data_IF_003380851810
#
_entry.id   IF_003380851810
#
_cell.length_a   1.000
_cell.length_b   1.000
_cell.length_c   1.000
_cell.angle_alpha   90.00
_cell.angle_beta   90.00
_cell.angle_gamma   90.00
#
_symmetry.space_group_name_H-M   'P 1'
#
loop_
_entity.id
_entity.type
_entity.pdbx_description
1 polymer ?
#
# COMPACT_ATOMS: atom_id res chain seq x y z
N UNK A 1 -5.41 13.30 -1.41
CA UNK A 1 -5.91 12.11 -1.72
C UNK A 1 -4.36 11.54 -3.16
N UNK A 2 -3.18 10.27 -2.46
CA UNK A 2 -2.41 9.83 -3.72
C UNK A 2 -2.65 8.37 -3.89
N UNK A 3 -2.38 7.99 -4.71
CA UNK A 3 -2.34 6.76 -5.71
C UNK A 3 -0.46 6.62 -6.03
N UNK A 4 -0.46 5.33 -5.57
CA UNK A 4 0.71 4.52 -5.34
C UNK A 4 0.56 3.65 -6.46
N UNK A 5 0.90 3.18 -7.70
CA UNK A 5 1.46 2.10 -8.45
C UNK A 5 2.78 2.06 -7.73
N UNK A 6 2.80 0.70 -7.02
CA UNK A 6 4.35 0.15 -7.49
C UNK A 6 4.47 -1.53 -8.33
N UNK A 7 6.09 -1.00 -9.03
CA UNK A 7 6.23 -2.07 -9.72
C UNK A 7 6.67 -3.35 -8.85
N UNK A 8 6.25 -4.33 -9.11
CA UNK A 8 6.59 -5.75 -8.36
C UNK A 8 8.36 -5.71 -8.21
N UNK A 9 8.83 -5.74 -9.40
CA UNK A 9 9.81 -5.72 -9.84
C UNK A 9 11.20 -4.79 -9.04
N UNK A 10 10.39 -3.83 -8.36
CA UNK A 10 11.42 -3.12 -7.44
C UNK A 10 10.67 -3.18 -6.04
N UNK A 11 11.49 -3.85 -5.17
CA UNK A 11 11.08 -4.53 -3.81
C UNK A 11 11.09 -3.68 -2.98
N UNK A 12 11.61 -2.54 -3.11
CA UNK A 12 12.30 -1.75 -1.95
C UNK A 12 11.85 -0.50 -2.42
N UNK A 13 10.72 0.79 -2.13
CA UNK A 13 10.79 2.20 -3.00
C UNK A 13 10.50 2.57 -1.68
N UNK A 14 11.37 3.53 -1.75
CA UNK A 14 10.98 5.20 -0.82
C UNK A 14 10.66 6.03 -1.77
N UNK A 15 9.23 6.75 -1.76
CA UNK A 15 8.53 7.70 -2.16
C UNK A 15 7.74 8.32 -1.17
N UNK A 16 8.13 9.99 -1.81
CA UNK A 16 7.39 10.96 -1.34
C UNK A 16 6.56 11.54 -2.22
N UNK A 17 5.24 11.59 -1.78
CA UNK A 17 4.08 11.92 -2.74
C UNK A 17 3.47 13.28 -1.83
N UNK A 18 3.53 14.13 -3.22
CA UNK A 18 3.16 15.81 -3.14
C UNK A 18 1.74 16.14 -3.64
N UNK A 19 1.05 16.74 -3.19
CA UNK A 19 0.10 17.49 -3.77
C UNK A 19 0.04 18.70 -4.01
N UNK A 20 -0.31 19.20 -4.92
CA UNK A 20 0.06 20.68 -5.50
C UNK A 20 -1.54 21.62 -5.69
N UNK A 21 -2.45 21.02 -5.16
CA UNK A 21 -4.01 21.44 -4.38
C UNK A 21 -3.70 22.90 -4.01
N UNK A 22 -3.77 24.22 -4.46
CA UNK A 22 -3.98 24.87 -3.57
C UNK A 22 -2.46 25.94 -3.44
N UNK A 23 -1.75 25.61 -3.79
CA UNK A 23 -0.22 26.23 -3.54
C UNK A 23 0.65 25.91 -2.38
N UNK A 24 0.15 24.56 -1.59
CA UNK A 24 0.65 24.25 -0.48
C UNK A 24 1.18 22.71 -0.58
N UNK A 25 2.31 22.57 -0.73
CA UNK A 25 2.72 21.18 -0.97
C UNK A 25 3.06 20.26 0.35
N UNK A 26 1.82 19.32 0.73
CA UNK A 26 1.87 18.09 1.42
C UNK A 26 3.01 17.41 0.67
N UNK A 27 3.51 17.09 1.43
CA UNK A 27 4.87 15.58 1.53
C UNK A 27 4.66 14.47 2.47
N UNK A 28 4.38 13.23 1.71
CA UNK A 28 4.23 12.48 2.54
C UNK A 28 5.60 11.36 2.27
N UNK A 29 6.27 10.62 2.92
CA UNK A 29 7.37 9.76 3.14
C UNK A 29 7.16 8.43 3.35
N UNK A 30 7.37 7.76 2.26
CA UNK A 30 6.76 6.41 2.40
C UNK A 30 7.95 5.25 2.30
N UNK A 31 8.08 3.84 3.00
CA UNK A 31 9.07 2.87 2.54
C UNK A 31 8.17 1.92 2.27
N UNK A 32 7.99 0.91 0.76
CA UNK A 32 7.18 0.31 0.44
C UNK A 32 8.32 -0.48 0.12
N UNK A 33 7.90 -1.89 0.87
CA UNK A 33 9.07 -3.49 0.77
C UNK A 33 7.83 -4.48 0.42
N UNK A 34 7.95 -5.16 -1.16
CA UNK A 34 7.39 -6.11 -1.43
C UNK A 34 8.02 -7.47 -2.08
N UNK A 35 7.14 -8.09 -0.54
CA UNK A 35 7.80 -9.57 -0.45
C UNK A 35 7.13 -10.57 -1.39
N UNK A 36 7.03 -10.94 -2.74
CA UNK A 36 6.38 -11.99 -3.26
C UNK A 36 6.41 -13.18 -2.77
N UNK A 37 5.04 -14.08 -2.85
CA UNK A 37 5.16 -15.85 -2.82
C UNK A 37 5.42 -16.40 -3.62
N UNK A 38 6.39 -17.35 -3.12
CA UNK A 38 6.67 -18.47 -3.78
C UNK A 38 7.62 -18.40 -5.31
N UNK A 39 8.67 -17.22 -4.82
CA UNK A 39 10.11 -17.36 -5.46
C UNK A 39 10.56 -18.68 -4.77
N UNK A 40 11.37 -19.50 -5.12
CA UNK A 40 11.76 -20.71 -5.19
C UNK A 40 13.30 -20.59 -4.35
N UNK A 41 13.38 -19.35 -3.41
CA UNK A 41 14.38 -19.15 -2.31
C UNK A 41 14.22 -19.02 -1.35
N UNK A 42 14.04 -19.91 -0.06
CA UNK A 42 14.75 -20.27 1.20
C UNK A 42 13.52 -19.76 1.77
N UNK A 43 13.40 -18.17 2.05
CA UNK A 43 12.46 -17.81 2.39
C UNK A 43 10.98 -17.99 3.17
N UNK A 44 10.65 -18.94 4.19
CA UNK A 44 8.94 -19.14 4.65
C UNK A 44 9.10 -17.99 5.16
N UNK A 45 8.26 -17.69 4.21
CA UNK A 45 6.89 -16.33 5.10
C UNK A 45 6.04 -17.10 6.45
N UNK A 46 6.04 -16.68 7.16
CA UNK A 46 5.43 -17.14 8.44
C UNK A 46 4.01 -16.78 8.44
N UNK A 47 3.65 -16.40 7.72
CA UNK A 47 2.22 -16.24 7.32
C UNK A 47 1.02 -16.73 6.44
N UNK A 48 1.81 -17.89 6.05
CA UNK A 48 1.31 -18.61 4.61
C UNK A 48 0.31 -19.34 4.52
N UNK A 49 0.12 -19.74 5.91
CA UNK A 49 -0.85 -20.95 6.33
C UNK A 49 -2.29 -20.75 5.90
N UNK A 50 -2.73 -19.88 5.49
CA UNK A 50 -4.22 -19.92 5.35
C UNK A 50 -4.70 -19.64 3.83
N UNK A 51 -4.07 -18.93 2.99
CA UNK A 51 -4.15 -18.66 1.42
C UNK A 51 -4.43 -20.00 0.70
N UNK A 52 -5.51 -20.76 0.23
CA UNK A 52 -5.69 -21.66 -0.60
C UNK A 52 -5.45 -21.29 -1.59
N UNK A 53 -5.36 -22.36 -3.09
CA UNK A 53 -4.88 -22.09 -4.08
C UNK A 53 -6.72 -21.38 -4.81
N UNK A 54 -6.47 -20.24 -5.92
CA UNK A 54 -8.05 -20.02 -6.70
C UNK A 54 -8.07 -21.46 -7.64
N UNK A 55 -9.70 -21.19 -7.56
CA UNK A 55 -9.94 -22.46 -8.59
C UNK A 55 -8.96 -22.47 -10.40
N UNK A 56 -8.72 -21.45 -10.79
CA UNK A 56 -8.17 -20.99 -11.52
C UNK A 56 -6.66 -21.68 -11.53
N UNK A 57 -5.46 -21.59 -10.79
CA UNK A 57 -4.61 -22.06 -10.20
C UNK A 57 -4.51 -23.55 -10.45
N UNK A 58 -5.78 -23.79 -8.98
CA UNK A 58 -5.66 -25.19 -9.50
C UNK A 58 -5.81 -25.99 -10.73
N UNK A 59 -6.37 -25.37 -11.50
CA UNK A 59 -6.66 -25.99 -13.10
C UNK A 59 -5.23 -25.63 -13.93
N UNK A 60 -4.38 -24.56 -13.64
CA UNK A 60 -3.24 -24.48 -14.56
C UNK A 60 -2.33 -25.31 -14.16
N UNK A 61 -1.93 -25.95 -12.67
CA UNK A 61 -1.17 -26.70 -12.38
C UNK A 61 -1.61 -28.04 -12.15
N UNK A 62 -2.73 -28.42 -12.57
CA UNK A 62 -3.01 -30.12 -13.61
C UNK A 62 -2.45 -30.62 -14.45
N UNK A 63 -2.12 -29.63 -15.01
CA UNK A 63 -2.10 -30.11 -16.92
C UNK A 63 -0.54 -30.35 -17.30
N UNK A 64 -0.25 -31.39 -16.95
CA UNK A 64 1.56 -32.07 -17.60
C UNK A 64 1.24 -33.13 -18.46
N UNK A 65 0.52 -32.67 -19.74
CA UNK A 65 1.12 -33.53 -21.09
C UNK A 65 0.61 -32.75 -22.23
N UNK A 66 2.24 -32.74 -22.82
CA UNK A 66 2.66 -32.79 -24.34
C UNK A 66 1.93 -32.35 -25.49
N UNK A 67 2.54 -31.20 -25.70
CA UNK A 67 2.52 -30.84 -27.51
C UNK A 67 0.95 -30.03 -27.98
N UNK A 68 1.21 -28.60 -28.21
CA UNK A 68 0.30 -28.11 -28.96
C UNK A 68 0.03 -26.72 -29.10
N UNK A 69 -0.42 -25.99 -30.43
CA UNK A 69 0.17 -24.75 -30.51
C UNK A 69 -0.85 -23.49 -30.27
N UNK A 70 -0.74 -22.26 -29.93
CA UNK A 70 -1.11 -21.01 -30.29
C UNK A 70 -2.82 -20.86 -30.00
N UNK A 71 -2.52 -20.58 -28.64
CA UNK A 71 -3.39 -18.76 -28.25
C UNK A 71 -3.36 -18.16 -27.37
N UNK A 72 -2.78 -16.64 -27.92
CA UNK A 72 -2.06 -15.92 -26.60
C UNK A 72 -2.78 -16.54 -25.25
N UNK A 73 -1.17 -16.88 -24.49
CA UNK A 73 -1.60 -16.57 -23.05
C UNK A 73 -1.04 -15.55 -22.51
N UNK A 74 -2.13 -14.79 -22.30
CA UNK A 74 -2.34 -13.81 -21.34
C UNK A 74 -2.08 -14.45 -20.28
N UNK A 75 -0.84 -14.75 -19.80
CA UNK A 75 -0.72 -15.61 -18.49
C UNK A 75 -0.56 -14.26 -17.63
N UNK A 76 -1.29 -14.27 -17.06
CA UNK A 76 -1.88 -13.53 -15.76
C UNK A 76 -1.15 -13.89 -14.58
N UNK A 77 0.47 -13.67 -14.47
CA UNK A 77 0.99 -13.99 -13.72
C UNK A 77 0.57 -13.52 -12.37
N UNK A 78 -0.41 -14.20 -11.49
CA UNK A 78 -1.12 -13.90 -10.38
C UNK A 78 0.50 -13.80 -9.51
N UNK A 79 0.70 -12.22 -9.44
CA UNK A 79 1.64 -12.42 -8.62
C UNK A 79 1.38 -11.95 -7.12
N UNK A 80 1.32 -12.70 -6.10
CA UNK A 80 1.06 -12.91 -4.35
C UNK A 80 2.10 -12.31 -3.65
N UNK A 81 1.69 -11.61 -2.88
CA UNK A 81 2.69 -11.26 -1.95
C UNK A 81 2.54 -10.56 -0.94
N UNK A 82 3.42 -9.74 0.47
CA UNK A 82 2.32 -9.23 1.17
C UNK A 82 4.08 -8.04 0.69
N UNK A 83 2.71 -6.89 1.05
CA UNK A 83 3.26 -5.53 0.81
C UNK A 83 3.48 -4.70 2.05
N UNK A 84 4.50 -4.74 2.26
CA UNK A 84 4.60 -4.15 3.96
C UNK A 84 5.06 -2.44 3.58
N UNK A 85 4.46 -1.79 4.26
CA UNK A 85 3.98 -0.28 4.07
C UNK A 85 4.71 0.60 4.98
N UNK A 86 5.91 1.16 4.98
CA UNK A 86 6.45 1.76 6.07
C UNK A 86 5.76 3.71 6.37
N UNK A 87 4.99 4.16 6.78
CA UNK A 87 4.60 5.60 6.94
C UNK A 87 5.90 6.00 7.88
N UNK A 88 6.89 6.44 7.27
CA UNK A 88 7.61 7.80 8.36
C UNK A 88 7.12 8.50 8.97
N UNK A 89 7.30 9.82 7.62
CA UNK A 89 6.89 10.99 7.85
C UNK A 89 5.63 12.20 7.06
N UNK A 90 5.31 12.85 7.24
CA UNK A 90 4.93 14.10 6.53
C UNK A 90 5.63 15.11 6.92
N UNK A 91 5.53 16.31 6.21
CA UNK A 91 5.93 17.53 5.86
C UNK A 91 4.99 18.70 5.17
N UNK A 92 5.09 19.74 6.04
CA UNK A 92 4.55 21.13 5.46
C UNK A 92 2.80 20.95 5.16
N UNK A 93 2.61 19.91 6.31
CA UNK A 93 1.65 20.09 6.20
C UNK A 93 0.66 21.35 6.74
N UNK A 94 -0.99 21.66 6.33
CA UNK A 94 -1.48 23.19 6.22
C UNK A 94 -1.66 23.10 7.70
N UNK A 95 -2.26 24.33 7.94
CA UNK A 95 -2.84 24.52 9.27
C UNK A 95 -4.10 24.70 9.46
N UNK A 96 -4.96 23.69 9.56
CA UNK A 96 -6.26 23.75 9.63
C UNK A 96 -7.07 23.86 10.69
N UNK A 97 -6.34 24.02 11.87
CA UNK A 97 -6.92 24.92 13.44
C UNK A 97 -6.79 26.51 13.48
N UNK A 98 -7.37 26.83 14.00
CA UNK A 98 -7.08 28.44 14.14
C UNK A 98 -6.15 28.95 14.71
N UNK A 99 -5.52 27.70 15.79
CA UNK A 99 -4.05 27.95 16.25
C UNK A 99 -2.97 27.56 15.44
N UNK A 100 -3.07 27.13 14.38
CA UNK A 100 -2.16 27.15 13.37
C UNK A 100 -1.25 25.92 13.39
N UNK A 101 -1.96 24.74 13.88
CA UNK A 101 -1.91 23.27 14.21
C UNK A 101 -2.85 22.02 13.36
N UNK A 102 -2.43 21.13 13.82
CA UNK A 102 -3.17 20.11 13.22
C UNK A 102 -2.76 18.68 13.75
N UNK A 103 -3.90 17.36 13.54
CA UNK A 103 -3.26 16.73 14.60
C UNK A 103 -3.32 15.17 13.24
N UNK A 104 -2.54 15.46 12.43
CA UNK A 104 -2.74 14.66 11.63
C UNK A 104 -2.26 13.03 11.55
N UNK A 105 -2.85 12.26 10.66
CA UNK A 105 -2.78 10.72 10.67
C UNK A 105 -2.93 10.76 8.97
N UNK A 106 -2.38 8.80 8.89
CA UNK A 106 -2.47 8.61 7.71
C UNK A 106 -3.41 6.91 7.37
N UNK A 107 -4.26 7.13 6.27
CA UNK A 107 -5.25 5.97 6.14
C UNK A 107 -4.33 5.44 4.70
N UNK A 108 -4.27 4.37 4.72
CA UNK A 108 -3.62 3.32 4.08
C UNK A 108 -4.96 2.08 3.28
N UNK A 109 -5.24 2.33 2.38
CA UNK A 109 -6.87 1.64 1.63
C UNK A 109 -5.74 0.57 0.40
N UNK A 110 -5.91 -0.38 0.49
CA UNK A 110 -5.72 -1.26 -0.80
C UNK A 110 -7.43 -1.58 -1.89
N UNK A 111 -7.17 -1.42 -3.03
CA UNK A 111 -8.47 -0.63 -3.42
C UNK A 111 -8.91 -2.39 -4.13
N UNK A 112 -8.36 -3.54 -4.23
CA UNK A 112 -8.72 -4.44 -4.94
C UNK A 112 -9.25 -5.55 -3.68
N UNK A 113 -8.72 -5.75 -2.32
CA UNK A 113 -9.10 -6.16 -1.32
C UNK A 113 -9.98 -5.05 0.01
N UNK A 114 -9.59 -4.09 -0.27
CA UNK A 114 -10.68 -3.10 0.59
C UNK A 114 -9.89 -2.92 1.81
N UNK A 115 -8.43 -3.39 2.48
CA UNK A 115 -7.94 -3.43 3.33
C UNK A 115 -8.10 -2.17 3.85
N UNK A 116 -7.42 -1.73 4.97
CA UNK A 116 -7.78 -0.44 5.50
C UNK A 116 -7.13 -0.43 6.75
N UNK A 117 -5.95 0.28 7.10
CA UNK A 117 -5.06 0.37 8.23
C UNK A 117 -5.20 2.38 8.11
N UNK A 118 -4.65 2.45 9.55
CA UNK A 118 -4.60 4.03 9.83
C UNK A 118 -3.08 3.86 11.01
N UNK A 119 -2.34 5.53 10.90
CA UNK A 119 -1.48 5.69 11.87
C UNK A 119 -2.23 5.90 13.04
N UNK A 120 -1.68 6.07 13.79
CA UNK A 120 -1.48 6.75 15.51
C UNK A 120 -1.21 8.32 14.89
N UNK A 121 -2.59 9.05 15.43
CA UNK A 121 -2.83 10.52 15.41
C UNK A 121 -1.39 11.05 16.21
N UNK A 122 -0.93 11.67 15.56
CA UNK A 122 -0.18 12.89 16.35
C UNK A 122 -0.29 14.07 16.50
N UNK A 123 -0.36 15.06 17.55
CA UNK A 123 -1.29 16.21 17.76
C UNK A 123 -0.37 17.01 17.96
N UNK A 124 -0.89 18.07 17.23
CA UNK A 124 -0.52 19.65 17.00
C UNK A 124 0.91 19.45 16.54
N UNK A 125 0.77 18.76 15.57
CA UNK A 125 2.13 18.68 14.47
C UNK A 125 2.00 18.81 13.07
N UNK A 126 2.58 19.87 11.93
CA UNK A 126 2.58 20.17 10.88
C UNK A 126 3.55 18.72 10.36
N UNK A 127 4.58 18.09 10.76
CA UNK A 127 5.82 17.33 10.53
C UNK A 127 6.07 16.01 11.36
N UNK A 128 4.13 15.34 11.79
CA UNK A 128 4.62 14.09 12.05
C UNK A 128 5.64 13.00 11.77
N UNK A 129 5.92 12.37 12.98
CA UNK A 129 6.73 11.56 12.28
C UNK A 129 6.32 10.36 13.08
N UNK A 130 5.67 9.34 11.99
CA UNK A 130 4.69 8.15 12.30
C UNK A 130 5.84 6.59 12.48
N UNK A 131 6.47 6.58 12.12
CA UNK A 131 7.74 4.94 11.71
C UNK A 131 6.74 4.17 12.10
N UNK A 132 5.29 3.57 11.02
CA UNK A 132 4.58 2.66 11.17
C UNK A 132 4.44 1.87 10.28
N UNK A 133 4.79 0.23 10.66
CA UNK A 133 4.50 -0.58 9.38
C UNK A 133 3.61 -1.20 9.49
N UNK A 134 2.57 -1.26 8.36
CA UNK A 134 1.65 -1.92 8.43
C UNK A 134 1.48 -2.88 7.07
N UNK A 135 1.44 -4.35 7.11
CA UNK A 135 1.24 -5.59 5.97
C UNK A 135 0.25 -5.76 5.76
N UNK A 136 -0.10 -5.65 4.05
CA UNK A 136 -0.96 -5.83 3.49
C UNK A 136 -0.43 -7.04 2.45
N UNK A 137 -1.60 -8.62 2.61
CA UNK A 137 -1.30 -9.32 1.66
C UNK A 137 -2.19 -8.98 0.68
N UNK A 138 -1.85 -9.24 -0.94
CA UNK A 138 -1.94 -9.00 -1.69
C UNK A 138 -2.07 -9.86 -2.48
N UNK A 139 -3.23 -10.11 -3.22
CA UNK A 139 -3.36 -11.07 -4.01
C UNK A 139 -3.13 -11.36 -6.04
N UNK A 140 -2.53 -9.75 -5.94
CA UNK A 140 -2.39 -9.30 -7.64
C UNK A 140 -1.80 -8.24 -7.91
N UNK A 141 -0.16 -8.55 -7.84
CA UNK A 141 0.92 -7.75 -7.92
C UNK A 141 0.53 -6.19 -8.78
N UNK A 142 0.36 -6.77 -9.88
CA UNK A 142 0.19 -6.32 -11.19
C UNK A 142 -0.83 -5.49 -11.59
N UNK A 143 -1.98 -4.93 -10.31
CA UNK A 143 -3.14 -4.24 -10.70
C UNK A 143 -3.75 -4.30 -9.56
N UNK A 144 -2.99 -4.12 -8.40
CA UNK A 144 -3.57 -3.50 -7.00
C UNK A 144 -2.82 -2.46 -6.54
N UNK A 145 -3.38 -1.50 -6.14
CA UNK A 145 -3.52 -0.14 -5.93
C UNK A 145 -3.56 0.08 -4.60
N UNK A 146 -1.79 1.00 -4.00
CA UNK A 146 -2.42 1.51 -2.53
C UNK A 146 -2.89 3.22 -2.62
N UNK A 147 -3.91 3.05 -2.02
CA UNK A 147 -4.45 4.69 -1.72
C UNK A 147 -3.44 5.05 -0.40
N UNK A 148 -3.48 6.50 -0.30
CA UNK A 148 -2.70 6.89 0.31
C UNK A 148 -3.38 8.37 0.91
N UNK A 149 -3.98 8.79 1.88
CA UNK A 149 -4.68 9.23 2.49
C UNK A 149 -4.29 10.13 3.87
N UNK A 150 -4.36 11.53 3.78
CA UNK A 150 -3.33 12.19 4.88
C UNK A 150 -5.04 13.04 5.49
N UNK A 151 -5.07 12.67 6.82
CA UNK A 151 -6.50 13.77 7.76
C UNK A 151 -5.65 13.82 8.96
N UNK A 152 -6.22 15.19 9.03
CA UNK A 152 -6.56 15.93 10.00
C UNK A 152 -7.80 15.42 11.41
N UNK A 153 -7.69 15.03 12.54
CA UNK A 153 -8.66 14.71 13.50
C UNK A 153 -8.54 15.84 14.28
N UNK A 154 -9.52 16.70 14.06
CA UNK A 154 -10.03 17.52 14.76
C UNK A 154 -10.93 17.16 15.88
N UNK A 155 -10.68 18.00 17.09
CA UNK A 155 -11.63 17.59 18.42
C UNK A 155 -13.21 18.13 18.29
N UNK A 156 -13.38 18.88 17.31
CA UNK A 156 -14.94 18.88 17.19
C UNK A 156 -15.49 17.94 16.15
N UNK A 157 -15.13 16.82 16.07
CA UNK A 157 -15.37 15.33 15.30
C UNK A 157 -15.68 15.79 13.45
N UNK A 158 -14.84 16.72 13.32
CA UNK A 158 -14.78 17.05 11.73
C UNK A 158 -13.78 16.20 11.61
N UNK A 159 -13.63 15.06 10.34
CA UNK A 159 -12.15 14.39 10.23
C UNK A 159 -11.99 15.29 8.73
N UNK A 160 -10.59 16.28 8.61
CA UNK A 160 -10.51 16.91 7.07
C UNK A 160 -9.24 16.27 6.08
N UNK A 161 -9.50 16.13 5.00
CA UNK A 161 -8.48 15.46 4.65
C UNK A 161 -7.46 16.11 4.01
N UNK A 162 -6.09 16.27 3.87
CA UNK A 162 -5.07 17.07 3.35
C UNK A 162 -5.38 17.05 2.12
#
# INVERSE_FOLDING_TARGET
MFFVCWDYKDLRKVITLGSFLNSETVQVHLELLYCPYGMGNGFTNPFTSNLTMTSLEKVLKSGNTENGDLVNKNKTVIIRGVLSVTVISAEDLPATDLLGKADPFVVLTTKKNGMKNSTRVVNENLNPVWNQTFDFVVMDGLHDMLVVEVYDHDTFGKVQMF
#
